data_IF_310023489215
#
_entry.id   IF_310023489215
#
_cell.length_a   1.000
_cell.length_b   1.000
_cell.length_c   1.000
_cell.angle_alpha   90.00
_cell.angle_beta   90.00
_cell.angle_gamma   90.00
#
_symmetry.space_group_name_H-M   'P 1'
#
loop_
_entity.id
_entity.type
_entity.pdbx_description
1 polymer ?
#
# COMPACT_ATOMS: atom_id res chain seq x y z
N UNK A 1 14.46 -12.10 -6.15
CA UNK A 1 14.97 -12.12 -7.41
C UNK A 1 13.94 -12.01 -8.13
N UNK A 2 14.37 -11.13 -9.35
CA UNK A 2 13.22 -10.86 -10.29
C UNK A 2 12.62 -12.33 -11.57
N UNK A 3 11.64 -12.27 -11.87
CA UNK A 3 11.03 -13.37 -12.84
C UNK A 3 11.23 -11.95 -14.37
N UNK A 4 11.93 -12.68 -15.13
CA UNK A 4 12.62 -12.34 -16.11
C UNK A 4 11.34 -11.87 -17.38
N UNK A 5 9.93 -11.56 -16.61
CA UNK A 5 8.81 -11.37 -17.58
C UNK A 5 8.18 -9.88 -17.20
N UNK A 6 9.02 -9.22 -17.97
CA UNK A 6 8.34 -7.29 -17.73
C UNK A 6 6.75 -7.41 -17.31
N UNK A 7 6.13 -6.39 -16.69
CA UNK A 7 4.80 -6.67 -16.30
C UNK A 7 4.36 -5.64 -17.82
N UNK A 8 3.09 -5.51 -18.03
CA UNK A 8 2.49 -4.26 -18.42
C UNK A 8 1.96 -3.11 -17.50
N UNK A 9 1.49 -1.86 -18.28
CA UNK A 9 0.96 -0.69 -17.52
C UNK A 9 -0.56 -1.41 -17.07
N UNK A 10 -0.93 -1.90 -15.98
CA UNK A 10 -2.13 -1.84 -15.69
C UNK A 10 -2.61 -2.10 -14.10
N UNK A 11 -3.93 -1.76 -13.79
CA UNK A 11 -4.73 -1.85 -12.76
C UNK A 11 -4.90 -3.08 -12.10
N UNK A 12 -4.15 -4.07 -10.71
CA UNK A 12 -4.89 -4.90 -10.43
C UNK A 12 -5.21 -4.88 -8.91
N UNK A 13 -5.97 -5.37 -8.78
CA UNK A 13 -6.64 -6.30 -7.56
C UNK A 13 -5.85 -6.52 -6.43
N UNK A 14 -5.22 -5.96 -5.79
CA UNK A 14 -4.59 -6.41 -4.34
C UNK A 14 -5.26 -7.35 -2.96
N UNK A 15 -4.34 -8.62 -2.29
CA UNK A 15 -5.14 -8.68 -0.77
C UNK A 15 -4.23 -8.14 -0.07
N UNK A 16 -4.52 -7.51 1.07
CA UNK A 16 -3.19 -7.10 2.22
C UNK A 16 -3.69 -8.16 2.94
N UNK A 17 -2.21 -8.97 3.12
CA UNK A 17 -2.25 -9.94 4.14
C UNK A 17 -1.94 -9.56 5.89
N UNK A 18 -1.42 -8.80 6.07
CA UNK A 18 -1.04 -7.95 7.47
C UNK A 18 -2.22 -7.24 7.83
N UNK A 19 -3.51 -7.90 8.37
CA UNK A 19 -4.62 -8.13 9.19
C UNK A 19 -4.44 -7.21 9.89
N UNK A 20 -3.71 -7.58 11.22
CA UNK A 20 -3.46 -6.67 12.31
C UNK A 20 -2.60 -5.40 12.21
N UNK A 21 -1.94 -4.98 11.01
CA UNK A 21 -1.27 -3.87 10.59
C UNK A 21 -1.86 -2.76 10.13
N UNK A 22 -2.54 -1.70 11.16
CA UNK A 22 -3.64 -0.78 11.24
C UNK A 22 -3.12 0.45 10.02
N UNK A 23 -1.78 0.58 9.35
CA UNK A 23 -1.11 1.33 8.45
C UNK A 23 -1.85 0.95 6.86
N UNK A 24 -1.20 -0.66 7.14
CA UNK A 24 -1.34 -1.47 5.53
C UNK A 24 -3.19 -1.41 5.77
N UNK A 25 -4.13 -2.28 6.90
CA UNK A 25 -5.17 -1.93 6.83
C UNK A 25 -6.07 -0.34 6.56
N UNK A 26 -5.53 0.44 7.17
CA UNK A 26 -5.50 1.61 5.79
C UNK A 26 -5.88 2.22 5.13
N UNK A 27 -4.97 1.62 4.43
CA UNK A 27 -5.21 1.76 2.63
C UNK A 27 -5.97 1.52 2.25
N UNK A 28 -7.39 0.92 2.55
CA UNK A 28 -8.48 0.40 2.27
C UNK A 28 -9.87 0.93 2.97
N UNK A 29 -10.54 1.68 2.38
CA UNK A 29 -11.80 1.84 3.23
C UNK A 29 -12.51 1.02 3.40
N UNK A 30 -13.41 0.62 4.55
CA UNK A 30 -14.28 -0.26 5.26
C UNK A 30 -14.60 -1.14 4.08
N UNK A 31 -15.38 -0.35 2.99
CA UNK A 31 -16.11 -1.47 1.74
C UNK A 31 -15.70 -1.06 0.31
N UNK A 32 -14.25 -0.80 0.75
CA UNK A 32 -13.53 -0.66 -0.93
C UNK A 32 -12.72 -2.10 -1.33
N UNK A 33 -12.71 -1.88 -2.80
CA UNK A 33 -11.70 -3.17 -3.39
C UNK A 33 -10.29 -2.43 -3.44
N UNK A 34 -9.55 -2.81 -2.69
CA UNK A 34 -7.69 -2.43 -3.08
C UNK A 34 -7.50 -2.77 -4.52
N UNK A 35 -7.27 -1.88 -5.09
CA UNK A 35 -6.50 -1.63 -6.28
C UNK A 35 -5.45 -1.19 -6.50
N UNK A 36 -3.70 -2.05 -7.17
CA UNK A 36 -2.51 -1.10 -7.11
C UNK A 36 -2.15 -0.69 -8.32
N UNK A 37 -1.48 0.21 -8.72
CA UNK A 37 -1.39 0.85 -10.28
C UNK A 37 0.08 -0.10 -10.68
N UNK A 38 0.25 -1.29 -11.28
CA UNK A 38 1.27 -1.81 -11.80
C UNK A 38 2.01 -1.22 -13.34
N UNK A 39 3.44 -0.38 -13.33
CA UNK A 39 3.58 0.43 -13.92
C UNK A 39 4.21 -0.95 -15.14
N UNK A 40 4.58 -1.00 -16.12
CA UNK A 40 4.60 -1.03 -17.50
C UNK A 40 7.06 -1.51 -16.96
N UNK A 41 6.86 -2.28 -17.29
CA UNK A 41 8.28 -3.04 -17.43
C UNK A 41 9.02 -3.00 -16.03
N UNK A 42 8.06 -3.09 -14.77
CA UNK A 42 8.60 -3.60 -13.59
C UNK A 42 8.54 -5.40 -14.37
N UNK A 43 9.22 -5.99 -13.07
CA UNK A 43 9.38 -7.15 -12.58
C UNK A 43 8.69 -7.89 -11.45
N UNK A 44 7.96 -8.97 -11.80
CA UNK A 44 7.45 -9.77 -10.39
C UNK A 44 8.32 -10.17 -9.86
N UNK A 45 8.13 -10.08 -8.55
CA UNK A 45 8.96 -10.08 -7.60
C UNK A 45 8.79 -11.86 -7.03
N UNK A 46 10.34 -12.75 -7.42
CA UNK A 46 10.51 -14.41 -7.10
C UNK A 46 10.67 -14.49 -5.35
N UNK A 47 10.06 -15.09 -4.78
CA UNK A 47 10.33 -14.90 -3.52
C UNK A 47 11.30 -16.50 -3.27
N UNK A 48 12.57 -16.75 -3.12
CA UNK A 48 13.40 -17.85 -3.10
C UNK A 48 13.52 -18.55 -1.54
N UNK A 49 13.05 -18.06 -0.94
CA UNK A 49 12.71 -18.40 0.69
C UNK A 49 11.94 -17.69 1.34
N UNK A 50 10.57 -18.68 1.18
CA UNK A 50 9.53 -18.14 2.19
C UNK A 50 9.39 -17.87 3.67
N UNK A 51 10.62 -18.35 4.16
CA UNK A 51 10.62 -18.62 5.67
C UNK A 51 11.36 -17.33 6.20
N UNK A 52 11.80 -16.22 5.23
CA UNK A 52 12.71 -14.75 5.27
C UNK A 52 12.21 -13.78 5.31
N UNK A 53 11.22 -14.05 3.96
CA UNK A 53 10.47 -12.64 3.41
C UNK A 53 8.99 -12.78 3.71
N UNK A 54 8.41 -12.16 4.55
CA UNK A 54 7.01 -11.77 4.48
C UNK A 54 6.06 -11.10 3.50
N UNK A 55 5.18 -11.46 3.23
CA UNK A 55 4.06 -10.75 1.94
C UNK A 55 3.40 -10.08 2.62
N UNK A 56 3.39 -8.69 2.35
CA UNK A 56 2.46 -7.90 3.16
C UNK A 56 1.16 -7.23 2.29
N UNK A 57 1.36 -7.66 0.84
CA UNK A 57 0.42 -7.26 -0.37
C UNK A 57 0.52 -8.42 -0.95
N UNK A 58 -0.46 -8.97 -1.70
CA UNK A 58 -0.32 -9.63 -2.92
C UNK A 58 -1.47 -9.68 -3.92
N UNK A 59 -1.30 -9.96 -5.53
CA UNK A 59 -2.12 -10.24 -6.60
C UNK A 59 -2.37 -11.63 -6.97
N UNK A 60 -3.55 -12.13 -6.79
CA UNK A 60 -3.92 -13.06 -7.50
C UNK A 60 -4.12 -12.91 -9.07
N UNK A 61 -4.06 -11.69 -9.75
CA UNK A 61 -3.98 -11.62 -10.99
C UNK A 61 -2.29 -11.54 -12.04
N UNK A 62 -1.84 -10.65 -10.66
CA UNK A 62 -0.28 -10.75 -10.92
C UNK A 62 0.05 -12.25 -11.21
N UNK A 63 -0.43 -13.16 -10.18
CA UNK A 63 0.15 -14.47 -10.30
C UNK A 63 -0.25 -15.43 -11.03
N UNK A 64 -1.94 -15.68 -11.82
CA UNK A 64 -2.18 -15.56 -12.94
C UNK A 64 -1.28 -14.77 -13.59
N UNK A 65 -0.75 -14.26 -14.41
CA UNK A 65 -0.42 -13.64 -15.37
C UNK A 65 1.55 -13.76 -15.47
N UNK A 66 1.86 -14.10 -14.49
CA UNK A 66 3.46 -14.09 -14.22
C UNK A 66 4.12 -14.64 -13.38
N UNK A 67 3.38 -15.46 -12.53
CA UNK A 67 3.55 -16.42 -11.82
C UNK A 67 4.44 -16.53 -10.75
N UNK A 68 3.95 -15.40 -10.22
CA UNK A 68 4.58 -14.28 -8.80
C UNK A 68 3.31 -13.47 -8.31
N UNK A 69 3.03 -13.94 -6.82
CA UNK A 69 2.16 -13.03 -6.46
C UNK A 69 2.44 -12.04 -5.73
N UNK A 70 3.59 -11.65 -4.99
CA UNK A 70 4.16 -10.97 -4.42
C UNK A 70 4.02 -9.03 -4.95
N UNK A 71 3.57 -8.28 -4.06
CA UNK A 71 3.18 -6.83 -4.56
C UNK A 71 3.89 -6.33 -3.84
N UNK A 72 3.82 -6.04 -2.74
CA UNK A 72 4.87 -5.63 -1.31
C UNK A 72 5.26 -6.41 -0.42
N UNK A 73 6.65 -6.39 -0.10
CA UNK A 73 7.24 -8.03 0.82
C UNK A 73 8.08 -7.00 1.98
N UNK A 74 8.40 -7.66 3.14
CA UNK A 74 9.40 -7.16 3.78
C UNK A 74 10.39 -8.40 4.60
N UNK A 75 11.52 -8.44 4.40
CA UNK A 75 12.54 -9.38 5.57
C UNK A 75 13.53 -8.40 6.39
N UNK A 76 13.93 -9.31 7.19
CA UNK A 76 15.34 -8.74 7.72
C UNK A 76 16.95 -8.80 7.09
N UNK A 77 17.07 -7.99 7.32
CA UNK A 77 18.96 -7.87 6.99
C UNK A 77 19.55 -7.24 7.97
N UNK A 78 20.56 -8.39 8.01
CA UNK A 78 21.52 -7.94 9.29
C UNK A 78 20.54 -7.07 10.51
N UNK A 79 20.89 -5.78 10.98
CA UNK A 79 20.29 -5.01 12.02
C UNK A 79 18.90 -4.11 11.22
N UNK A 80 18.67 -4.47 10.38
CA UNK A 80 17.32 -3.67 9.27
C UNK A 80 16.83 -4.50 8.92
N UNK A 81 15.61 -3.33 8.70
CA UNK A 81 14.52 -4.10 7.68
C UNK A 81 14.17 -3.53 6.32
N UNK A 82 14.48 -4.44 5.03
CA UNK A 82 13.83 -4.52 3.91
C UNK A 82 12.16 -4.16 3.56
N UNK A 83 12.09 -3.27 3.00
CA UNK A 83 11.01 -3.10 2.10
C UNK A 83 10.57 -3.01 1.21
N UNK A 84 10.33 -3.81 0.24
CA UNK A 84 10.16 -3.66 -1.20
C UNK A 84 8.94 -4.20 -1.79
N UNK A 85 8.64 -3.70 -3.05
CA UNK A 85 7.81 -3.30 -4.00
C UNK A 85 7.38 -3.43 -5.21
N UNK A 86 6.81 -4.14 -6.00
CA UNK A 86 6.69 -4.38 -7.44
C UNK A 86 7.15 -3.03 -8.45
N UNK A 87 6.08 -2.03 -8.08
CA UNK A 87 5.97 -0.78 -8.87
C UNK A 87 5.99 0.68 -7.38
N UNK A 88 5.34 1.49 -7.78
CA UNK A 88 5.35 2.66 -6.78
C UNK A 88 3.86 2.67 -6.00
N UNK A 89 4.40 3.91 -4.95
CA UNK A 89 3.87 3.49 -3.72
C UNK A 89 2.57 4.34 -3.48
N UNK A 90 1.74 3.95 -4.35
CA UNK A 90 -0.07 4.35 -4.52
C UNK A 90 -0.46 3.28 -5.11
N UNK A 91 -1.68 3.40 -4.69
CA UNK A 91 -2.96 2.26 -5.12
C UNK A 91 -3.18 2.34 -6.14
N UNK A 92 -3.53 3.96 -7.24
CA UNK A 92 -3.83 3.99 -8.55
C UNK A 92 -3.12 5.24 -8.78
N UNK A 93 -2.77 5.40 -10.03
CA UNK A 93 -2.66 6.87 -11.09
C UNK A 93 -3.97 7.40 -11.11
N UNK A 94 -3.92 8.79 -11.24
CA UNK A 94 -5.02 9.57 -11.28
C UNK A 94 -5.69 8.94 -12.84
N UNK A 95 -4.37 8.82 -13.93
CA UNK A 95 -5.36 8.97 -15.68
C UNK A 95 -5.89 7.29 -15.88
N UNK A 96 -5.74 6.94 -14.91
CA UNK A 96 -6.86 5.26 -14.83
C UNK A 96 -7.77 5.11 -14.21
N UNK A 97 -8.55 6.28 -14.24
CA UNK A 97 -9.70 6.37 -13.35
C UNK A 97 -10.89 5.44 -13.85
N UNK A 98 -11.61 4.50 -13.64
CA UNK A 98 -12.51 4.07 -13.63
C UNK A 98 -14.23 5.08 -13.37
N UNK A 99 -15.10 4.30 -13.80
CA UNK A 99 -16.83 4.85 -13.28
C UNK A 99 -16.57 5.08 -11.40
N UNK A 100 -15.81 4.29 -10.77
CA UNK A 100 -15.93 4.32 -9.67
C UNK A 100 -15.26 5.69 -8.93
N UNK A 101 -14.28 6.26 -9.75
CA UNK A 101 -13.61 7.49 -9.06
C UNK A 101 -14.27 8.76 -9.81
N UNK A 102 -15.73 8.64 -10.23
CA UNK A 102 -16.29 9.67 -10.70
C UNK A 102 -16.45 10.79 -9.68
N UNK A 103 -16.50 10.13 -8.39
CA UNK A 103 -16.69 10.84 -6.74
C UNK A 103 -15.73 12.05 -6.67
N UNK A 104 -15.89 12.90 -6.04
CA UNK A 104 -14.85 13.84 -5.79
C UNK A 104 -14.18 13.41 -4.63
N UNK A 105 -12.64 14.14 -4.22
CA UNK A 105 -11.78 13.37 -2.92
C UNK A 105 -12.71 13.45 -1.56
N UNK A 106 -13.33 14.68 -1.87
CA UNK A 106 -14.34 14.72 -0.48
C UNK A 106 -15.54 13.71 0.12
N UNK A 107 -16.00 13.30 -1.24
CA UNK A 107 -17.22 12.52 -0.75
C UNK A 107 -16.30 11.12 -0.30
N UNK A 108 -15.13 10.91 -1.27
CA UNK A 108 -14.42 9.53 -0.83
C UNK A 108 -13.86 9.63 0.25
N UNK A 109 -13.41 10.34 0.79
CA UNK A 109 -12.69 10.75 2.15
C UNK A 109 -13.71 10.65 3.37
N UNK A 110 -15.40 10.92 2.98
CA UNK A 110 -16.42 10.92 3.79
C UNK A 110 -16.58 9.44 3.73
N UNK A 111 -16.88 8.75 2.59
CA UNK A 111 -17.43 7.36 2.60
C UNK A 111 -16.65 6.17 3.00
N UNK A 112 -16.06 6.14 2.60
CA UNK A 112 -14.39 5.17 2.61
C UNK A 112 -13.12 5.05 3.55
N UNK A 113 -12.98 6.28 3.38
CA UNK A 113 -11.71 6.58 4.23
C UNK A 113 -12.46 6.42 5.91
N UNK A 114 -13.79 6.81 6.03
CA UNK A 114 -14.52 6.89 7.30
C UNK A 114 -13.17 7.95 8.13
N UNK A 115 -13.37 8.71 8.21
CA UNK A 115 -12.51 10.03 8.66
C UNK A 115 -13.43 10.74 9.28
N UNK A 116 -12.20 10.93 11.14
CA UNK A 116 -13.30 11.73 11.96
C UNK A 116 -13.81 12.84 11.61
N UNK A 117 -14.57 13.73 12.11
CA UNK A 117 -15.10 15.08 11.87
C UNK A 117 -13.87 16.22 11.85
N UNK A 118 -12.64 16.15 12.77
CA UNK A 118 -12.07 16.78 12.91
C UNK A 118 -10.69 17.11 11.68
N UNK A 119 -10.62 15.64 11.22
CA UNK A 119 -9.63 15.77 9.66
C UNK A 119 -10.97 15.99 8.51
N UNK A 120 -11.74 16.07 8.88
CA UNK A 120 -12.69 15.96 7.34
C UNK A 120 -12.76 17.89 7.62
N UNK A 121 -12.64 18.50 8.78
CA UNK A 121 -13.16 20.09 8.31
C UNK A 121 -11.66 20.74 8.07
N UNK A 122 -10.50 19.72 8.58
CA UNK A 122 -8.97 20.13 8.46
C UNK A 122 -9.10 20.16 6.72
N UNK A 123 -9.07 18.87 6.16
CA UNK A 123 -8.95 18.65 4.93
C UNK A 123 -9.90 19.50 3.96
N UNK A 124 -11.25 20.04 4.28
CA UNK A 124 -11.99 20.85 4.03
C UNK A 124 -11.73 21.94 3.07
N UNK A 125 -11.36 22.78 4.31
CA UNK A 125 -10.42 24.10 4.38
C UNK A 125 -8.76 24.09 4.00
N UNK A 126 -8.72 22.96 3.59
CA UNK A 126 -7.11 22.83 2.36
C UNK A 126 -8.21 22.53 1.19
N UNK A 127 -8.97 22.64 0.74
CA UNK A 127 -9.22 22.56 -0.91
C UNK A 127 -9.40 21.54 -1.26
N UNK A 128 -9.60 20.29 -0.36
CA UNK A 128 -10.14 18.72 -1.10
C UNK A 128 -10.91 18.81 -1.89
N UNK A 129 -11.97 19.77 -1.63
CA UNK A 129 -13.58 19.67 -2.45
C UNK A 129 -13.14 19.84 -4.11
N UNK A 130 -11.63 20.24 -4.26
CA UNK A 130 -10.93 20.59 -5.83
C UNK A 130 -10.11 19.26 -6.13
N UNK A 131 -9.81 18.48 -5.43
CA UNK A 131 -9.14 17.06 -5.51
C UNK A 131 -9.89 16.36 -6.21
N UNK A 132 -9.43 15.24 -7.04
CA UNK A 132 -10.23 13.99 -7.34
C UNK A 132 -9.86 13.22 -6.41
N UNK A 133 -10.81 12.26 -6.97
CA UNK A 133 -10.68 10.86 -6.10
C UNK A 133 -9.29 10.29 -5.78
N UNK A 134 -8.88 10.37 -7.10
CA UNK A 134 -7.59 9.39 -7.20
C UNK A 134 -6.04 10.65 -6.72
N UNK A 135 -6.17 11.55 -6.67
CA UNK A 135 -5.38 12.27 -5.97
C UNK A 135 -5.32 11.59 -4.50
N UNK A 136 -6.55 12.13 -4.14
CA UNK A 136 -6.32 11.81 -2.54
C UNK A 136 -6.14 10.49 -1.92
N UNK A 137 -6.68 9.37 -3.13
CA UNK A 137 -6.33 7.98 -2.60
C UNK A 137 -4.73 7.83 -2.94
N UNK A 138 -3.79 8.34 -4.21
CA UNK A 138 -2.69 8.16 -4.44
C UNK A 138 -1.59 8.75 -2.87
N UNK A 139 -2.40 9.85 -2.57
CA UNK A 139 -1.66 10.18 -1.68
C UNK A 139 -1.68 9.93 -0.04
N UNK A 140 -3.21 9.39 0.40
CA UNK A 140 -3.38 8.52 1.50
C UNK A 140 -2.74 7.06 1.54
N UNK A 141 -2.41 6.46 0.35
CA UNK A 141 -1.88 5.04 0.43
C UNK A 141 -0.12 5.68 0.64
N UNK A 142 0.36 6.52 -0.09
CA UNK A 142 1.93 6.80 0.00
C UNK A 142 2.03 6.60 1.63
N UNK A 143 1.03 7.96 1.81
CA UNK A 143 1.47 8.36 3.71
C UNK A 143 1.22 7.17 4.25
N UNK A 144 0.40 5.73 4.34
CA UNK A 144 0.21 5.10 5.12
C UNK A 144 1.39 4.14 4.93
N UNK A 145 1.61 3.94 3.74
CA UNK A 145 3.12 2.83 3.84
C UNK A 145 4.42 3.29 4.28
N UNK A 146 4.58 5.18 3.93
CA UNK A 146 5.62 5.42 4.97
C UNK A 146 5.28 5.26 6.51
N UNK A 147 4.21 5.83 6.81
CA UNK A 147 4.36 5.33 8.28
C UNK A 147 4.26 4.60 8.45
N UNK A 148 3.70 2.90 7.97
CA UNK A 148 4.15 1.56 8.31
C UNK A 148 5.78 1.18 8.44
N UNK A 149 6.65 1.76 7.88
CA UNK A 149 7.81 1.87 7.82
C UNK A 149 8.42 2.66 8.74
N UNK A 150 8.19 4.16 9.50
CA UNK A 150 8.57 4.49 10.65
C UNK A 150 7.64 3.56 11.62
N UNK A 151 6.59 3.06 11.99
CA UNK A 151 6.13 2.47 12.81
C UNK A 151 6.82 1.15 13.10
N UNK A 152 7.07 0.65 12.38
CA UNK A 152 7.85 -1.00 12.37
C UNK A 152 9.29 -0.15 13.13
N UNK A 153 10.06 0.05 12.10
CA UNK A 153 11.49 0.82 12.82
C UNK A 153 11.11 1.19 14.45
N UNK A 154 10.55 2.09 15.12
CA UNK A 154 10.28 2.46 16.25
C UNK A 154 9.66 1.13 17.05
N UNK A 155 8.43 0.22 16.65
CA UNK A 155 8.51 -0.89 17.45
C UNK A 155 9.79 -1.56 17.67
N UNK A 156 10.82 -1.84 16.80
CA UNK A 156 12.21 -2.59 16.69
C UNK A 156 12.81 -1.61 17.97
N UNK A 157 13.22 -0.67 17.46
CA UNK A 157 13.92 -0.06 19.02
C UNK A 157 13.34 -0.01 20.51
N UNK A 158 11.85 0.21 20.63
CA UNK A 158 11.58 -0.06 21.69
C UNK A 158 11.46 -1.52 22.53
N UNK A 159 11.62 -2.76 21.29
CA UNK A 159 12.09 -3.83 21.81
C UNK A 159 13.55 -4.12 22.59
N UNK A 160 14.28 -3.83 21.31
CA UNK A 160 15.85 -3.15 22.01
C UNK A 160 16.36 -2.55 23.38
N UNK A 161 15.36 -1.98 23.21
CA UNK A 161 15.62 -1.13 24.90
C UNK A 161 14.81 -1.74 25.72
N UNK A 162 14.21 -2.63 25.45
CA UNK A 162 13.40 -3.58 26.85
C UNK A 162 14.28 -4.68 27.15
N UNK A 163 14.98 -5.30 26.27
CA UNK A 163 16.13 -6.63 26.35
C UNK A 163 17.39 -5.87 26.73
N UNK A 164 17.95 -4.90 26.73
CA UNK A 164 18.77 -4.12 27.29
C UNK A 164 18.74 -3.87 29.01
N UNK A 165 17.48 -3.83 28.96
CA UNK A 165 17.45 -3.72 31.13
C UNK A 165 16.86 -4.56 31.54
N UNK A 166 17.20 -6.32 30.50
CA UNK A 166 16.92 -7.69 31.75
C UNK A 166 18.36 -8.29 31.93
#
# INVERSE_FOLDING_TARGET
QYNNRPTNDEVVRVDILAEEDPFLQSLIGPNDDPQWWLEGSSYPIEILNHKEVDILIKSKEIEKKYGESAVFVTFDYGKGKIYHMISHFYLQRAETRTARHAKSGAEYANEKLNMDQYRKEKYMNMGIDDANLSDVEAAYSSSSIMNKILWDKRKMAEMEREDEKD
#
